data_IF_459837002081
#
_entry.id   IF_459837002081
#
_cell.length_a   1.000
_cell.length_b   1.000
_cell.length_c   1.000
_cell.angle_alpha   90.00
_cell.angle_beta   90.00
_cell.angle_gamma   90.00
#
_symmetry.space_group_name_H-M   'P 1'
#
loop_
_entity.id
_entity.type
_entity.pdbx_description
1 polymer ?
#
# COMPACT_ATOMS: atom_id res chain seq x y z
N UNK A 1 5.26 18.12 -13.43
CA UNK A 1 4.29 16.54 -14.28
C UNK A 1 2.99 17.83 -15.02
N UNK A 2 2.50 17.36 -16.15
CA UNK A 2 1.02 18.33 -16.56
C UNK A 2 0.08 18.11 -15.54
N UNK A 3 -1.03 19.05 -15.38
CA UNK A 3 -1.98 18.66 -15.10
C UNK A 3 -2.47 17.50 -15.32
N UNK A 4 -2.92 17.62 -17.00
CA UNK A 4 -3.72 16.66 -17.31
C UNK A 4 -3.03 14.92 -17.40
N UNK A 5 -1.81 15.02 -16.70
CA UNK A 5 -1.28 13.61 -16.58
C UNK A 5 -1.85 13.64 -14.94
N UNK A 6 -1.63 14.28 -13.98
CA UNK A 6 -2.19 14.20 -12.58
C UNK A 6 -3.60 13.87 -12.65
N UNK A 7 -4.38 14.90 -13.91
CA UNK A 7 -6.18 14.18 -14.01
C UNK A 7 -6.19 12.49 -13.93
N UNK A 8 -5.25 12.21 -14.97
CA UNK A 8 -5.73 11.01 -15.75
C UNK A 8 -5.32 9.93 -14.67
N UNK A 9 -3.84 10.45 -13.84
CA UNK A 9 -3.37 9.01 -13.06
C UNK A 9 -4.32 9.51 -11.72
N UNK A 10 -5.11 10.30 -11.03
CA UNK A 10 -6.23 10.67 -10.04
C UNK A 10 -7.38 9.75 -10.03
N UNK A 11 -7.81 10.13 -11.29
CA UNK A 11 -9.42 8.81 -11.55
C UNK A 11 -8.83 7.68 -12.37
N UNK A 12 -7.60 7.25 -12.79
CA UNK A 12 -7.67 6.14 -13.31
C UNK A 12 -7.40 5.12 -11.68
N UNK A 13 -6.64 5.73 -10.80
CA UNK A 13 -6.46 5.44 -9.14
C UNK A 13 -7.32 4.96 -8.93
N UNK A 14 -8.29 6.17 -8.98
CA UNK A 14 -9.56 5.54 -8.23
C UNK A 14 -10.50 4.93 -8.98
N UNK A 15 -10.33 4.30 -10.28
CA UNK A 15 -11.45 3.45 -10.59
C UNK A 15 -10.78 2.11 -11.01
N UNK A 16 -9.46 2.01 -10.74
CA UNK A 16 -8.71 0.57 -10.66
C UNK A 16 -8.89 0.26 -9.11
N UNK A 17 -9.26 1.00 -8.03
CA UNK A 17 -9.23 0.81 -7.11
C UNK A 17 -10.67 0.75 -6.55
N UNK A 18 -11.65 1.08 -7.24
CA UNK A 18 -13.57 0.76 -7.44
C UNK A 18 -13.76 -0.88 -8.17
N UNK A 19 -13.42 -0.85 -9.20
CA UNK A 19 -13.40 -2.03 -10.34
C UNK A 19 -12.65 -2.58 -10.41
N UNK A 20 -11.09 -2.74 -9.89
CA UNK A 20 -10.45 -3.77 -10.55
C UNK A 20 -9.84 -2.59 -11.59
N UNK A 21 -8.24 -3.66 -11.97
CA UNK A 21 -7.68 -3.30 -12.95
C UNK A 21 -8.17 -3.67 -14.48
N UNK A 22 -8.60 -5.32 -14.24
CA UNK A 22 -9.28 -5.57 -15.41
C UNK A 22 -10.91 -4.90 -15.84
N UNK A 23 -11.27 -4.60 -14.80
CA UNK A 23 -12.09 -3.94 -14.68
C UNK A 23 -12.80 -2.78 -15.49
N UNK A 24 -12.11 -1.79 -15.84
CA UNK A 24 -11.74 -0.46 -16.06
C UNK A 24 -11.11 -0.24 -17.30
N UNK A 25 -12.20 0.49 -18.32
CA UNK A 25 -10.85 0.74 -20.09
C UNK A 25 -10.77 1.79 -19.81
N UNK A 26 -9.52 2.00 -20.81
CA UNK A 26 -9.30 3.08 -20.93
C UNK A 26 -10.24 4.67 -21.62
N UNK A 27 -11.32 4.36 -22.34
CA UNK A 27 -12.17 5.23 -23.14
C UNK A 27 -13.11 5.65 -21.49
N UNK A 28 -13.18 4.82 -20.17
CA UNK A 28 -13.84 5.43 -18.62
C UNK A 28 -12.85 5.80 -18.21
N UNK A 29 -11.05 5.89 -18.50
CA UNK A 29 -10.57 7.10 -17.83
C UNK A 29 -10.78 8.25 -18.73
N UNK A 30 -10.69 8.15 -19.88
CA UNK A 30 -11.02 9.62 -20.51
C UNK A 30 -11.85 10.75 -19.99
N UNK A 31 -12.89 9.84 -20.41
CA UNK A 31 -14.21 10.58 -20.10
C UNK A 31 -14.44 10.94 -18.83
N UNK A 32 -14.22 9.87 -17.36
CA UNK A 32 -14.15 10.37 -16.59
C UNK A 32 -12.91 11.95 -15.44
N UNK A 33 -11.64 11.55 -16.79
CA UNK A 33 -10.69 12.46 -16.54
C UNK A 33 -10.93 14.24 -17.41
N UNK A 34 -11.88 13.97 -18.02
CA UNK A 34 -12.01 14.96 -19.27
C UNK A 34 -10.72 15.61 -19.75
N UNK A 35 -11.03 14.75 -20.67
CA UNK A 35 -9.49 15.11 -21.83
C UNK A 35 -9.64 14.25 -22.82
N UNK A 36 -8.84 14.66 -24.00
CA UNK A 36 -8.92 14.11 -24.92
C UNK A 36 -7.88 12.69 -25.47
N UNK A 37 -8.67 11.66 -26.40
CA UNK A 37 -8.05 10.34 -26.23
C UNK A 37 -6.44 10.58 -26.75
N UNK A 38 -6.27 11.89 -27.73
CA UNK A 38 -4.90 11.97 -28.16
C UNK A 38 -4.02 12.57 -26.50
N UNK A 39 -4.36 12.94 -25.39
CA UNK A 39 -3.98 13.58 -24.24
C UNK A 39 -3.64 12.50 -23.65
N UNK A 40 -4.45 11.17 -23.45
CA UNK A 40 -4.30 9.98 -22.75
C UNK A 40 -3.03 9.38 -23.55
N UNK A 41 -3.17 8.99 -24.55
CA UNK A 41 -2.01 8.52 -25.25
C UNK A 41 -0.32 9.21 -25.52
N UNK A 42 -0.47 10.43 -25.41
CA UNK A 42 0.52 11.43 -24.89
C UNK A 42 1.23 11.11 -24.15
N UNK A 43 0.73 10.70 -22.78
CA UNK A 43 0.63 10.93 -21.66
C UNK A 43 1.36 8.96 -21.24
N UNK A 44 0.72 8.29 -21.89
CA UNK A 44 0.84 6.73 -21.23
C UNK A 44 0.56 5.95 -22.68
N UNK A 45 1.08 4.78 -22.65
CA UNK A 45 1.87 4.49 -24.10
C UNK A 45 0.61 2.84 -23.94
N UNK A 46 0.30 2.11 -22.41
CA UNK A 46 -0.74 1.75 -22.25
C UNK A 46 -1.35 1.55 -21.27
N UNK A 47 -2.46 0.87 -21.04
CA UNK A 47 -3.43 0.76 -20.15
C UNK A 47 -1.94 0.04 -18.95
N UNK A 48 -1.70 -1.04 -19.22
CA UNK A 48 -0.34 -0.96 -18.36
C UNK A 48 0.54 -0.40 -17.79
N UNK A 49 1.03 0.48 -18.78
CA UNK A 49 1.93 1.80 -18.44
C UNK A 49 1.24 2.68 -17.27
N UNK A 50 -0.33 3.07 -17.79
CA UNK A 50 -0.70 3.45 -16.74
C UNK A 50 -0.77 3.37 -15.44
N UNK A 51 -1.19 1.77 -15.03
CA UNK A 51 -1.31 1.21 -14.03
C UNK A 51 -0.08 0.79 -13.27
N UNK A 52 0.82 0.79 -13.80
CA UNK A 52 2.77 0.75 -13.20
C UNK A 52 2.63 2.25 -12.50
N UNK A 53 2.52 3.17 -13.57
CA UNK A 53 2.35 4.65 -12.91
C UNK A 53 2.01 5.01 -11.79
N UNK A 54 0.44 4.63 -11.89
CA UNK A 54 -0.28 4.63 -10.79
C UNK A 54 -0.03 3.81 -9.72
N UNK A 55 0.19 2.27 -9.60
CA UNK A 55 1.29 1.84 -8.30
C UNK A 55 2.57 2.61 -7.98
N UNK A 56 3.12 3.02 -8.66
CA UNK A 56 4.54 3.70 -8.15
C UNK A 56 4.03 5.29 -7.27
N UNK A 57 3.06 5.91 -8.09
CA UNK A 57 2.65 6.99 -7.35
C UNK A 57 1.79 6.71 -6.09
N UNK A 58 1.05 5.55 -5.46
CA UNK A 58 0.60 5.07 -4.62
C UNK A 58 1.63 4.80 -3.95
N UNK A 59 2.26 3.94 -4.18
CA UNK A 59 3.52 3.44 -3.39
C UNK A 59 4.80 4.68 -2.62
N UNK A 60 4.35 5.37 -3.48
CA UNK A 60 5.35 6.68 -2.74
C UNK A 60 4.66 7.44 -2.25
N UNK A 61 3.34 7.58 -2.07
CA UNK A 61 2.66 8.55 -1.17
C UNK A 61 2.46 7.98 0.25
N UNK A 62 2.28 6.06 0.29
CA UNK A 62 2.19 5.34 1.23
C UNK A 62 3.50 5.13 1.80
N UNK A 63 4.41 5.28 1.43
CA UNK A 63 5.88 5.43 2.01
C UNK A 63 5.94 6.81 2.86
N UNK A 64 5.68 7.64 2.13
CA UNK A 64 5.70 8.97 2.50
C UNK A 64 4.98 9.01 4.20
N UNK A 65 3.49 8.72 3.83
CA UNK A 65 2.86 9.06 5.26
C UNK A 65 3.41 7.65 6.26
N UNK A 66 3.55 6.81 5.99
CA UNK A 66 4.47 6.01 7.25
C UNK A 66 5.52 6.18 7.81
N UNK A 67 6.36 6.89 7.05
CA UNK A 67 7.23 7.54 7.28
C UNK A 67 7.65 8.78 8.48
N UNK A 68 7.04 9.60 7.58
CA UNK A 68 5.85 11.08 8.63
C UNK A 68 5.83 10.66 9.82
N UNK A 69 5.07 9.91 9.90
CA UNK A 69 4.23 9.50 11.09
C UNK A 69 5.28 8.58 11.83
N UNK A 70 5.93 7.79 11.74
CA UNK A 70 6.86 6.79 12.27
C UNK A 70 7.63 8.03 13.31
N UNK A 71 8.05 8.82 11.99
CA UNK A 71 9.11 10.30 12.35
C UNK A 71 8.59 11.06 13.39
N UNK A 72 7.28 11.43 13.77
CA UNK A 72 6.64 12.24 15.00
C UNK A 72 6.37 11.39 16.30
N UNK A 73 6.52 10.06 16.30
CA UNK A 73 6.81 9.42 17.18
C UNK A 73 7.60 8.47 17.31
N UNK A 74 8.95 8.99 17.56
CA UNK A 74 9.64 7.76 17.08
C UNK A 74 10.36 7.19 18.46
N UNK A 75 9.08 7.16 20.01
CA UNK A 75 9.25 6.62 21.00
C UNK A 75 8.46 4.80 21.12
N UNK A 76 8.06 4.74 20.32
CA UNK A 76 7.18 3.34 19.71
C UNK A 76 7.14 3.28 17.80
N UNK A 77 8.16 3.40 17.60
CA UNK A 77 8.25 2.79 16.22
C UNK A 77 7.27 1.95 15.82
N UNK A 78 7.93 0.83 16.05
CA UNK A 78 6.46 -0.57 15.58
C UNK A 78 5.26 0.02 15.86
N UNK A 79 4.82 0.49 17.27
CA UNK A 79 3.40 0.85 16.89
C UNK A 79 2.70 2.03 16.02
N UNK A 80 3.64 2.64 16.42
CA UNK A 80 3.36 4.45 15.32
C UNK A 80 3.40 3.70 14.02
N UNK A 81 4.07 2.55 13.06
CA UNK A 81 4.04 1.61 12.24
C UNK A 81 2.74 1.26 11.71
N UNK A 82 2.48 0.41 13.03
CA UNK A 82 0.73 -0.22 12.38
C UNK A 82 -0.10 0.72 13.03
N UNK A 83 -0.03 1.69 13.53
CA UNK A 83 -1.35 3.06 13.33
C UNK A 83 -0.99 3.72 12.03
N UNK A 84 -0.10 4.33 11.81
CA UNK A 84 -0.01 4.99 10.34
C UNK A 84 -0.31 3.96 8.63
N UNK A 85 -0.26 3.05 9.15
CA UNK A 85 -0.77 1.79 8.03
C UNK A 85 -2.41 1.45 8.45
N UNK A 86 -2.66 1.21 9.63
CA UNK A 86 -4.28 1.27 9.53
C UNK A 86 -5.10 2.78 9.73
N UNK A 87 -4.61 3.92 9.66
CA UNK A 87 -5.09 5.55 8.90
C UNK A 87 -4.94 5.20 7.58
N UNK A 88 -4.29 4.62 6.78
CA UNK A 88 -3.95 4.77 5.41
C UNK A 88 -5.27 3.72 4.94
N UNK A 89 -5.39 2.82 5.73
CA UNK A 89 -6.38 1.79 4.83
C UNK A 89 -7.60 2.64 5.57
N UNK A 90 -8.06 3.36 6.73
CA UNK A 90 -9.33 4.22 6.67
C UNK A 90 -9.50 5.55 5.53
N UNK A 91 -8.19 5.40 4.97
CA UNK A 91 -8.29 7.02 4.48
C UNK A 91 -8.22 6.22 2.95
N UNK A 92 -7.79 5.77 2.40
CA UNK A 92 -7.42 5.73 0.91
C UNK A 92 -7.60 3.98 0.89
N UNK A 93 -7.82 3.04 1.79
CA UNK A 93 -7.88 1.44 1.03
C UNK A 93 -8.51 0.46 1.88
N UNK A 94 -10.23 1.20 2.27
CA UNK A 94 -11.17 0.67 2.42
C UNK A 94 -11.97 -0.69 2.34
N UNK A 95 -11.63 -0.89 0.93
CA UNK A 95 -11.92 -1.96 -0.10
C UNK A 95 -10.63 -3.12 -0.28
N UNK A 96 -9.55 -3.14 0.41
CA UNK A 96 -8.67 -3.70 0.57
C UNK A 96 -7.47 -3.50 -0.07
N UNK A 97 -6.51 -4.53 -0.39
CA UNK A 97 -4.75 -3.91 -1.26
C UNK A 97 -5.01 -4.05 -2.80
N UNK A 98 -4.40 -2.61 -3.39
CA UNK A 98 -4.22 -2.69 -4.91
C UNK A 98 -3.01 -2.73 -5.15
N UNK A 99 -2.26 -3.60 -3.92
CA UNK A 99 -0.88 -4.30 -4.18
C UNK A 99 -0.74 -5.90 -4.43
N UNK A 100 -1.76 -6.32 -3.43
CA UNK A 100 -1.88 -7.73 -3.85
C UNK A 100 -3.20 -8.33 -5.26
N UNK A 101 -3.90 -7.08 -5.08
CA UNK A 101 -5.09 -7.43 -6.62
C UNK A 101 -4.13 -7.33 -7.84
N UNK A 102 -2.83 -6.51 -8.17
CA UNK A 102 -2.06 -5.94 -8.50
C UNK A 102 -1.24 -7.38 -9.04
N UNK A 103 -0.42 -7.87 -8.04
CA UNK A 103 -0.05 -9.43 -7.75
C UNK A 103 -0.51 -10.25 -8.62
N UNK A 104 -2.42 -10.69 -8.28
CA UNK A 104 -3.07 -11.63 -8.47
C UNK A 104 -3.58 -11.46 -10.30
N UNK A 105 -3.70 -10.09 -10.61
CA UNK A 105 -4.46 -9.82 -11.70
C UNK A 105 -3.04 -10.05 -12.29
N UNK A 106 -1.97 -9.47 -12.64
CA UNK A 106 -0.74 -9.41 -13.18
C UNK A 106 0.38 -10.82 -13.01
N UNK A 107 -0.11 -11.72 -11.86
CA UNK A 107 0.61 -12.68 -11.86
C UNK A 107 1.84 -13.48 -13.09
N UNK A 108 3.28 -13.71 -12.89
CA UNK A 108 3.40 -14.27 -14.60
C UNK A 108 3.83 -13.37 -16.15
N UNK A 109 3.19 -12.41 -15.69
CA UNK A 109 3.73 -11.41 -16.68
C UNK A 109 4.97 -10.99 -16.84
N UNK A 110 5.96 -10.91 -16.11
CA UNK A 110 6.95 -10.29 -16.07
C UNK A 110 7.60 -8.79 -16.50
N UNK A 111 6.12 -7.96 -15.57
CA UNK A 111 5.93 -6.79 -16.11
C UNK A 111 6.38 -5.79 -15.13
N UNK A 112 6.52 -4.27 -15.04
CA UNK A 112 6.52 -3.50 -14.19
C UNK A 112 5.68 -3.43 -13.00
N UNK A 113 4.19 -4.10 -13.43
CA UNK A 113 3.33 -4.09 -12.10
C UNK A 113 3.33 -4.89 -10.77
N UNK A 114 4.01 -6.43 -11.67
CA UNK A 114 4.01 -7.11 -10.67
C UNK A 114 5.45 -7.08 -9.62
N UNK A 115 6.34 -6.60 -10.61
CA UNK A 115 7.83 -6.37 -9.55
C UNK A 115 7.58 -4.95 -8.69
N UNK A 116 6.66 -3.45 -9.09
CA UNK A 116 6.00 -2.49 -7.99
C UNK A 116 5.79 -2.88 -6.84
N UNK A 117 4.84 -4.22 -7.45
CA UNK A 117 3.39 -4.84 -5.90
C UNK A 117 4.34 -5.68 -5.16
N UNK A 118 5.37 -6.57 -5.48
CA UNK A 118 6.02 -7.50 -4.74
C UNK A 118 7.20 -6.63 -4.35
N UNK A 119 7.51 -5.54 -5.03
CA UNK A 119 8.74 -4.30 -4.39
C UNK A 119 8.33 -3.89 -3.05
N UNK A 120 6.80 -3.53 -3.21
CA UNK A 120 6.55 -2.77 -2.16
C UNK A 120 5.64 -4.21 -0.65
N UNK A 121 5.56 -4.95 -0.98
CA UNK A 121 5.61 -5.67 0.03
C UNK A 121 7.14 -6.32 0.89
N UNK A 122 7.71 -6.31 0.04
CA UNK A 122 9.57 -6.68 0.20
C UNK A 122 9.73 -5.46 0.91
N UNK A 123 9.49 -4.35 0.79
CA UNK A 123 9.99 -3.35 1.20
C UNK A 123 9.23 -2.54 3.21
N UNK A 124 8.07 -3.36 3.13
CA UNK A 124 7.46 -3.05 4.18
C UNK A 124 8.06 -4.13 4.92
N UNK A 125 8.10 -5.62 5.08
CA UNK A 125 8.95 -6.78 5.88
C UNK A 125 10.08 -5.91 6.05
N UNK A 126 11.18 -5.79 4.86
CA UNK A 126 12.82 -5.04 5.46
C UNK A 126 12.79 -3.93 6.17
N UNK A 127 11.78 -2.80 6.15
CA UNK A 127 11.44 -1.81 7.03
C UNK A 127 11.26 -2.33 8.13
N UNK A 128 10.34 -2.88 8.43
CA UNK A 128 10.39 -3.63 10.10
C UNK A 128 11.47 -4.14 10.54
N UNK A 129 11.95 -4.97 9.77
CA UNK A 129 13.17 -5.54 10.24
C UNK A 129 14.32 -4.42 10.63
N UNK A 130 14.37 -3.63 9.23
CA UNK A 130 14.98 -2.37 10.38
C UNK A 130 14.55 -1.74 11.75
N UNK A 131 13.28 -1.58 11.54
CA UNK A 131 12.71 -0.60 12.78
C UNK A 131 13.13 -2.01 14.11
N UNK A 132 13.59 -3.23 14.06
CA UNK A 132 13.90 -4.25 14.90
C UNK A 132 15.41 -4.23 15.19
N UNK A 133 16.16 -4.27 14.50
CA UNK A 133 17.53 -3.72 14.27
C UNK A 133 18.12 -2.56 15.00
N UNK A 134 17.28 -1.79 14.71
CA UNK A 134 17.46 -0.19 15.08
C UNK A 134 16.78 -0.11 16.74
N UNK A 135 16.00 -1.04 16.99
CA UNK A 135 15.53 -1.40 18.61
C UNK A 135 16.78 -2.30 19.50
N UNK A 136 17.45 -2.73 18.34
CA UNK A 136 18.24 -4.22 18.91
C UNK A 136 17.59 -5.10 19.51
N UNK A 137 16.51 -5.02 18.87
CA UNK A 137 15.65 -6.52 19.01
C UNK A 137 16.32 -7.89 18.83
N UNK A 138 16.74 -9.40 19.41
CA UNK A 138 17.15 -10.21 18.84
C UNK A 138 15.92 -11.06 18.24
N UNK A 139 16.59 -11.81 17.19
CA UNK A 139 15.81 -12.32 15.82
C UNK A 139 14.78 -11.22 15.64
N UNK A 140 15.19 -9.54 14.85
CA UNK A 140 14.29 -9.02 14.29
C UNK A 140 13.68 -9.52 13.30
N UNK A 141 13.98 -10.57 12.32
CA UNK A 141 13.37 -10.96 11.37
C UNK A 141 12.10 -11.71 11.53
N UNK A 142 11.97 -12.61 12.64
CA UNK A 142 11.15 -13.29 12.62
C UNK A 142 9.73 -12.19 13.67
N UNK A 143 10.14 -11.34 13.86
CA UNK A 143 9.40 -9.81 14.44
C UNK A 143 8.65 -8.82 13.17
N UNK A 144 9.67 -9.01 12.41
CA UNK A 144 9.38 -8.26 11.35
C UNK A 144 8.17 -8.91 10.41
N UNK A 145 8.64 -10.41 10.09
CA UNK A 145 7.32 -11.65 9.38
C UNK A 145 6.41 -11.47 10.19
N UNK A 146 5.98 -11.52 11.64
CA UNK A 146 4.79 -11.39 12.15
C UNK A 146 3.80 -10.31 12.08
N UNK A 147 4.98 -8.86 12.06
CA UNK A 147 4.20 -7.53 12.13
C UNK A 147 3.93 -7.75 10.46
N UNK A 148 4.23 -8.33 9.68
CA UNK A 148 4.12 -8.01 8.13
C UNK A 148 2.85 -8.93 7.82
N UNK A 149 2.66 -9.80 8.61
CA UNK A 149 1.63 -10.77 8.47
C UNK A 149 0.36 -9.87 9.34
N UNK A 150 0.66 -9.85 10.68
CA UNK A 150 -0.87 -8.93 11.12
C UNK A 150 -0.85 -7.79 10.36
N UNK A 151 0.09 -6.82 9.53
CA UNK A 151 -0.88 -5.45 8.61
C UNK A 151 -1.23 -6.02 7.43
N UNK A 152 -0.78 -7.06 6.88
CA UNK A 152 -1.48 -8.03 5.66
C UNK A 152 -3.15 -8.35 5.71
N UNK A 153 -3.30 -8.93 7.09
CA UNK A 153 -4.44 -9.71 7.63
C UNK A 153 -5.06 -8.11 8.33
N UNK A 154 -4.90 -7.02 8.74
CA UNK A 154 -5.49 -6.13 9.10
C UNK A 154 -6.04 -5.52 7.55
N UNK A 155 -5.47 -5.14 6.58
CA UNK A 155 -5.83 -5.09 5.46
C UNK A 155 -6.61 -5.63 4.95
N UNK A 156 -6.29 -7.30 4.59
CA UNK A 156 -7.86 -7.76 4.10
C UNK A 156 -9.13 -7.67 5.20
N UNK A 157 -8.93 -8.00 6.25
CA UNK A 157 -10.18 -7.92 7.69
C UNK A 157 -10.96 -6.58 7.35
N UNK A 158 -9.83 -5.61 6.79
CA UNK A 158 -11.01 -4.51 7.27
C UNK A 158 -12.43 -4.05 6.57
N UNK A 159 -11.92 -5.13 5.17
CA UNK A 159 -13.26 -4.85 4.08
C UNK A 159 -14.36 -5.63 5.03
N UNK A 160 -14.15 -6.41 6.26
CA UNK A 160 -15.10 -7.09 6.75
C UNK A 160 -15.77 -6.44 8.26
N UNK A 161 -14.39 -6.58 8.88
CA UNK A 161 -14.46 -5.21 10.47
C UNK A 161 -14.57 -4.06 10.34
N UNK A 162 -14.50 -3.21 9.15
CA UNK A 162 -14.10 -1.90 9.14
C UNK A 162 -12.76 -1.34 9.91
N UNK A 163 -12.61 -0.19 9.62
CA UNK A 163 -11.22 0.39 10.03
C UNK A 163 -11.12 0.63 11.37
N UNK A 164 -11.85 0.45 11.74
CA UNK A 164 -11.67 1.25 13.44
C UNK A 164 -11.50 0.07 14.37
N UNK A 165 -12.24 -1.23 14.23
CA UNK A 165 -12.15 -2.30 14.71
C UNK A 165 -11.18 -3.03 14.15
N UNK A 166 -10.53 -2.92 13.15
CA UNK A 166 -9.76 -3.99 12.39
C UNK A 166 -8.12 -3.16 13.30
N UNK A 167 -7.97 -1.65 13.43
CA UNK A 167 -7.06 -0.62 13.83
C UNK A 167 -6.99 -1.29 14.95
N UNK A 168 -7.85 -1.45 16.36
CA UNK A 168 -8.14 -1.77 17.55
C UNK A 168 -7.53 -3.11 17.93
N UNK A 169 -7.99 -3.94 17.09
CA UNK A 169 -6.95 -5.43 16.89
C UNK A 169 -5.66 -5.39 17.08
N UNK A 170 -5.38 -4.62 15.55
CA UNK A 170 -4.08 -4.86 15.25
C UNK A 170 -2.89 -4.19 16.10
N UNK A 171 -3.51 -2.98 16.76
CA UNK A 171 -2.76 -2.05 17.47
C UNK A 171 -2.39 -3.30 19.47
N UNK A 172 -3.65 -4.00 19.18
CA UNK A 172 -3.94 -4.66 20.90
C UNK A 172 -2.38 -5.90 20.35
N UNK A 173 -2.66 -6.47 18.96
CA UNK A 173 -1.69 -7.50 18.53
C UNK A 173 -0.41 -7.34 18.55
N UNK A 174 -0.12 -6.20 17.93
CA UNK A 174 1.54 -5.23 17.69
C UNK A 174 1.80 -5.28 19.27
N UNK A 175 1.43 -5.08 20.15
CA UNK A 175 1.90 -4.37 21.39
C UNK A 175 2.19 -6.45 22.42
N UNK A 176 1.31 -7.42 21.76
CA UNK A 176 2.01 -8.35 22.67
C UNK A 176 3.19 -8.98 21.78
N UNK A 177 2.72 -8.75 20.35
CA UNK A 177 4.54 -9.46 19.67
C UNK A 177 5.72 -8.43 19.93
N UNK A 178 5.20 -7.30 20.41
CA UNK A 178 6.81 -6.62 20.61
C UNK A 178 7.08 -6.89 22.34
N UNK A 179 6.26 -7.01 23.44
CA UNK A 179 6.59 -7.42 24.35
C UNK A 179 7.05 -8.64 24.62
N UNK A 180 6.37 -9.99 24.05
CA UNK A 180 7.25 -11.20 23.86
C UNK A 180 8.79 -11.17 23.24
N UNK A 181 8.77 -10.69 22.23
CA UNK A 181 10.02 -10.26 21.56
C UNK A 181 11.20 -9.72 22.61
N UNK A 182 10.52 -8.69 23.24
CA UNK A 182 11.74 -8.35 24.34
C UNK A 182 11.99 -8.95 25.69
N UNK A 183 11.16 -9.73 25.92
CA UNK A 183 11.18 -11.17 26.73
C UNK A 183 12.25 -12.81 26.39
N UNK A 184 12.46 -12.57 24.84
CA UNK A 184 13.49 -13.39 24.65
C UNK A 184 14.95 -13.07 24.72
#
# INVERSE_FOLDING_TARGET
MSQKKQDILSVAERLFYEYGFKGVGLKQIIQEANVATMTLYNHFESKDNLVAQVLKQRETRYWHYLDSHVEQHPEKPFISAVTAHCQWLNDYSYKGDMFMRAIEDYADTDNEIESTARGHKERLLHYLEKLADDAGIENGYDLAVQYTLLLEGTTSMTALLGSKDATSHAITMAKLLLNEAHNQ
#
